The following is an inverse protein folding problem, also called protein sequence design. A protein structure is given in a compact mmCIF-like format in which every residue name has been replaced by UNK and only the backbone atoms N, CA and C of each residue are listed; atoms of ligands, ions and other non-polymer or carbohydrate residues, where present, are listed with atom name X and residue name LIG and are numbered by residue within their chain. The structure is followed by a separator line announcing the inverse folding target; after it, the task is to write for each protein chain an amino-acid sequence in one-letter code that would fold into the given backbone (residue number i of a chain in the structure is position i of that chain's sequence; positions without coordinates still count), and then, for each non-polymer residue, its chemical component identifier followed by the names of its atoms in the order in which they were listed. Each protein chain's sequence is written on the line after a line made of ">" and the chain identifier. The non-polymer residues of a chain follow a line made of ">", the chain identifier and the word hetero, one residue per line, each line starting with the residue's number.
data_IF_969800478206
#
_entry.id   IF_969800478206
#
_cell.length_a   1.000
_cell.length_b   1.000
_cell.length_c   1.000
_cell.angle_alpha   90.00
_cell.angle_beta   90.00
_cell.angle_gamma   90.00
#
_symmetry.space_group_name_H-M   'P 1'
#
loop_
_entity.id
_entity.type
_entity.pdbx_description
1 polymer ?
#
# COMPACT_ATOMS: atom_id res chain seq x y z
N UNK A 1 -18.64 35.18 8.21
CA UNK A 1 -18.66 34.03 8.94
C UNK A 1 -18.67 32.49 8.69
N UNK A 2 -20.72 32.49 8.14
CA UNK A 2 -21.14 31.51 8.31
C UNK A 2 -20.73 30.28 7.18
N UNK A 3 -20.15 31.33 5.73
CA UNK A 3 -20.29 30.43 4.69
C UNK A 3 -19.29 29.37 4.82
N UNK A 4 -17.93 29.75 5.89
CA UNK A 4 -16.90 29.08 6.21
C UNK A 4 -16.68 27.76 5.96
N UNK A 5 -17.94 27.12 6.95
CA UNK A 5 -18.09 26.24 7.50
C UNK A 5 -19.00 24.85 6.66
N UNK A 6 -19.56 25.66 5.19
CA UNK A 6 -20.15 25.02 4.54
C UNK A 6 -19.53 23.99 3.69
N UNK A 7 -18.27 23.83 3.74
CA UNK A 7 -17.47 23.05 3.01
C UNK A 7 -16.88 22.35 3.70
N UNK A 8 -17.62 21.22 4.41
CA UNK A 8 -17.04 19.97 4.87
C UNK A 8 -17.11 18.92 3.93
N UNK A 9 -15.52 17.95 4.15
CA UNK A 9 -15.28 17.14 3.38
C UNK A 9 -15.92 16.48 2.47
N UNK A 10 -17.06 15.83 3.39
CA UNK A 10 -17.88 14.35 3.28
C UNK A 10 -19.25 15.61 2.49
N UNK A 11 -19.72 16.96 2.17
CA UNK A 11 -20.83 17.41 1.63
C UNK A 11 -20.69 16.72 0.03
N UNK A 12 -19.47 16.89 -0.59
CA UNK A 12 -19.94 15.95 -1.90
C UNK A 12 -20.64 14.78 -1.82
N UNK A 13 -20.62 14.09 -0.99
CA UNK A 13 -20.76 12.37 -0.86
C UNK A 13 -22.71 12.64 -0.39
N UNK A 14 -22.60 13.08 0.51
CA UNK A 14 -23.91 14.04 0.72
C UNK A 14 -25.34 14.25 -0.51
N UNK A 15 -24.47 15.32 -1.47
CA UNK A 15 -24.87 15.33 -2.61
C UNK A 15 -25.01 14.55 -3.43
N UNK A 16 -24.02 13.63 -3.97
CA UNK A 16 -24.44 12.50 -4.77
C UNK A 16 -25.77 11.56 -4.31
N UNK A 17 -25.44 11.36 -2.97
CA UNK A 17 -26.36 10.37 -2.08
C UNK A 17 -28.02 10.95 -2.73
N UNK A 18 -27.97 11.97 -2.27
CA UNK A 18 -29.31 12.53 -2.82
C UNK A 18 -29.97 12.59 -4.03
N UNK A 19 -28.40 12.75 -5.61
CA UNK A 19 -28.45 13.02 -6.77
C UNK A 19 -28.94 11.34 -7.05
N UNK A 20 -28.25 10.23 -6.42
CA UNK A 20 -28.13 8.83 -6.75
C UNK A 20 -29.72 8.37 -6.49
N UNK A 21 -30.52 8.98 -5.46
CA UNK A 21 -31.82 8.77 -5.48
C UNK A 21 -32.79 9.67 -6.35
N UNK A 22 -32.55 10.82 -6.90
CA UNK A 22 -33.28 11.21 -7.90
C UNK A 22 -32.92 10.58 -9.32
N UNK A 23 -31.38 10.10 -10.06
CA UNK A 23 -31.77 9.55 -10.81
C UNK A 23 -32.32 7.71 -10.83
N UNK A 24 -32.57 7.26 -9.77
CA UNK A 24 -32.81 6.19 -9.47
C UNK A 24 -35.04 6.08 -9.81
N UNK A 25 -35.07 7.42 -9.25
CA UNK A 25 -36.53 7.72 -9.78
C UNK A 25 -36.75 8.15 -10.76
N UNK A 26 -36.14 8.75 -11.94
CA UNK A 26 -35.43 9.08 -13.09
C UNK A 26 -35.65 8.01 -13.85
N UNK A 27 -35.03 6.87 -13.68
CA UNK A 27 -35.27 5.68 -14.44
C UNK A 27 -36.55 4.81 -14.05
N UNK A 28 -37.17 4.82 -12.86
CA UNK A 28 -38.37 4.55 -12.89
C UNK A 28 -39.74 5.16 -13.56
N UNK A 29 -39.44 6.57 -13.97
CA UNK A 29 -40.38 7.54 -14.58
C UNK A 29 -40.52 7.73 -16.17
N UNK A 30 -38.80 6.69 -16.16
CA UNK A 30 -38.38 6.31 -17.59
C UNK A 30 -39.52 4.90 -18.19
N UNK A 31 -39.24 3.98 -17.28
CA UNK A 31 -39.97 2.72 -17.40
C UNK A 31 -41.39 2.95 -17.12
N UNK A 32 -42.13 3.91 -17.03
CA UNK A 32 -43.60 3.93 -16.72
C UNK A 32 -44.13 4.66 -18.04
N UNK A 33 -43.13 5.05 -18.55
CA UNK A 33 -43.35 5.96 -19.57
C UNK A 33 -44.78 7.20 -19.37
N UNK A 34 -44.14 8.33 -18.93
CA UNK A 34 -44.49 9.35 -18.42
C UNK A 34 -45.16 9.86 -19.96
N UNK A 35 -45.65 9.41 -20.27
CA UNK A 35 -46.23 10.03 -21.74
C UNK A 35 -47.76 10.20 -21.43
N UNK A 36 -48.63 9.19 -20.88
CA UNK A 36 -49.93 9.19 -20.53
C UNK A 36 -49.97 9.09 -18.90
N UNK A 37 -51.62 9.07 -18.90
CA UNK A 37 -52.14 10.10 -17.56
C UNK A 37 -52.13 9.28 -16.43
N UNK A 38 -50.98 8.22 -16.57
CA UNK A 38 -51.32 7.21 -15.35
C UNK A 38 -50.50 7.24 -14.15
N UNK A 39 -50.24 8.79 -13.95
CA UNK A 39 -49.37 8.88 -12.53
C UNK A 39 -49.59 8.54 -11.27
N UNK A 40 -50.61 7.78 -11.22
CA UNK A 40 -51.42 6.99 -10.08
C UNK A 40 -50.94 5.99 -9.85
N UNK A 41 -50.34 5.26 -10.55
CA UNK A 41 -50.48 3.51 -10.07
C UNK A 41 -49.58 2.95 -9.42
N UNK A 42 -47.93 4.00 -9.31
CA UNK A 42 -46.93 2.79 -8.17
C UNK A 42 -46.41 4.32 -7.32
N UNK A 43 -47.66 4.78 -6.41
CA UNK A 43 -47.17 5.31 -5.16
C UNK A 43 -46.51 4.62 -4.24
N UNK A 44 -46.58 3.27 -4.17
CA UNK A 44 -46.12 2.59 -2.77
C UNK A 44 -44.51 1.62 -3.75
N UNK A 45 -43.70 2.18 -4.09
CA UNK A 45 -42.09 1.93 -4.27
C UNK A 45 -41.56 1.17 -2.86
N UNK A 46 -41.63 -0.27 -2.62
CA UNK A 46 -41.02 -1.35 -1.63
C UNK A 46 -39.25 -1.21 -1.97
N UNK A 47 -38.95 -1.54 -0.62
CA UNK A 47 -37.54 -1.49 -0.65
C UNK A 47 -36.62 -2.39 -1.86
N UNK A 48 -37.51 -3.70 -2.22
CA UNK A 48 -36.86 -4.27 -3.27
C UNK A 48 -36.89 -3.20 -4.70
N UNK A 49 -37.56 -3.05 -4.88
CA UNK A 49 -38.02 -1.92 -5.94
C UNK A 49 -36.78 -1.27 -6.07
N UNK A 50 -36.80 -0.55 -4.79
CA UNK A 50 -35.53 0.56 -5.02
C UNK A 50 -34.00 0.28 -4.59
N UNK A 51 -33.94 -1.38 -4.56
CA UNK A 51 -32.93 -1.72 -5.02
C UNK A 51 -32.70 -1.75 -5.91
N UNK A 52 -33.73 -2.52 -7.10
CA UNK A 52 -33.54 -2.85 -8.40
C UNK A 52 -33.07 -1.53 -9.41
N UNK A 53 -33.58 0.06 -8.66
CA UNK A 53 -33.42 1.14 -9.96
C UNK A 53 -32.43 1.86 -8.90
N UNK A 54 -31.55 1.98 -7.64
CA UNK A 54 -30.56 2.20 -7.52
C UNK A 54 -29.28 1.51 -7.86
N UNK A 55 -29.33 0.11 -8.10
CA UNK A 55 -28.32 -0.64 -8.79
C UNK A 55 -28.15 -0.02 -10.32
N UNK A 56 -28.96 0.56 -11.03
CA UNK A 56 -28.66 0.95 -12.68
C UNK A 56 -28.60 2.22 -12.05
N UNK A 57 -28.30 3.10 -11.19
CA UNK A 57 -27.87 4.53 -11.12
C UNK A 57 -26.54 4.54 -11.90
N UNK A 58 -26.09 5.49 -12.86
CA UNK A 58 -24.60 5.46 -13.13
C UNK A 58 -24.85 6.83 -13.85
N UNK A 59 -24.25 8.00 -13.41
CA UNK A 59 -23.94 9.08 -13.39
C UNK A 59 -22.70 10.26 -12.77
N UNK A 60 -22.39 11.03 -13.39
CA UNK A 60 -21.07 11.45 -13.05
C UNK A 60 -21.09 12.68 -11.82
N UNK A 61 -21.47 12.69 -10.80
CA UNK A 61 -21.33 13.21 -9.48
C UNK A 61 -20.33 14.28 -8.85
N UNK A 62 -20.40 14.69 -8.39
CA UNK A 62 -19.06 15.58 -7.57
C UNK A 62 -17.92 14.84 -6.93
N UNK A 63 -18.18 13.35 -6.76
CA UNK A 63 -17.04 12.79 -6.68
C UNK A 63 -16.23 11.88 -7.37
N UNK A 64 -16.73 11.91 -8.78
CA UNK A 64 -16.44 10.90 -9.92
C UNK A 64 -17.73 10.07 -10.49
N UNK A 65 -17.49 9.30 -11.00
CA UNK A 65 -18.65 7.90 -11.36
C UNK A 65 -19.41 7.52 -10.28
N UNK A 66 -20.69 7.87 -10.31
CA UNK A 66 -21.45 7.07 -9.32
C UNK A 66 -22.39 6.08 -10.07
N UNK A 67 -21.70 4.90 -9.95
CA UNK A 67 -22.32 3.87 -9.64
C UNK A 67 -22.39 2.25 -8.43
N UNK A 68 -23.55 1.46 -8.31
CA UNK A 68 -23.68 0.64 -7.22
C UNK A 68 -23.29 -0.30 -7.76
N UNK A 69 -22.44 -1.35 -6.69
CA UNK A 69 -22.50 -3.06 -7.07
C UNK A 69 -23.48 -3.86 -6.42
N UNK A 70 -23.62 -5.01 -6.85
CA UNK A 70 -24.50 -5.92 -6.26
C UNK A 70 -24.91 -6.07 -4.65
N UNK A 71 -24.20 -5.17 -3.51
CA UNK A 71 -23.74 -5.18 -2.65
C UNK A 71 -24.00 -3.83 -2.22
N UNK A 72 -24.50 -2.45 -3.28
CA UNK A 72 -24.90 -1.43 -2.93
C UNK A 72 -23.98 -0.32 -2.59
N UNK A 73 -22.61 -1.37 -2.32
CA UNK A 73 -20.78 -0.19 -2.22
C UNK A 73 -20.84 0.23 -3.61
N UNK A 74 -20.34 1.39 -3.63
CA UNK A 74 -20.08 2.22 -4.81
C UNK A 74 -18.80 1.44 -5.78
N UNK A 75 -18.83 1.77 -6.74
CA UNK A 75 -18.13 0.87 -7.55
C UNK A 75 -17.01 1.64 -7.99
N UNK A 76 -16.80 2.75 -7.69
CA UNK A 76 -14.98 3.65 -7.66
C UNK A 76 -15.24 4.00 -6.49
N UNK A 77 -13.96 4.23 -5.78
CA UNK A 77 -13.15 4.82 -4.84
C UNK A 77 -12.38 5.97 -4.57
N UNK A 78 -11.97 7.18 -4.74
CA UNK A 78 -10.86 7.66 -4.76
C UNK A 78 -10.68 8.56 -3.36
N UNK A 79 -9.36 8.33 -3.03
CA UNK A 79 -9.36 8.92 -1.32
C UNK A 79 -8.11 10.02 -1.52
N UNK A 80 -7.59 10.61 -0.92
CA UNK A 80 -6.52 11.82 -0.51
C UNK A 80 -5.35 11.41 -0.34
N UNK A 81 -4.57 10.96 -0.39
CA UNK A 81 -3.07 11.03 0.49
C UNK A 81 -2.61 11.97 0.90
N UNK A 82 -2.81 11.99 2.48
CA UNK A 82 -2.40 13.47 2.69
C UNK A 82 -0.81 13.43 3.90
N UNK A 83 -0.45 14.82 3.82
CA UNK A 83 0.70 14.29 4.64
C UNK A 83 0.73 15.74 5.21
N UNK A 84 0.75 14.65 7.07
CA UNK A 84 0.75 16.28 7.60
C UNK A 84 2.27 17.26 8.22
N UNK A 85 1.78 18.51 8.38
CA UNK A 85 2.97 19.38 8.37
C UNK A 85 3.01 20.79 9.23
N UNK A 86 3.82 20.96 9.99
CA UNK A 86 3.91 22.38 10.52
C UNK A 86 3.36 23.88 9.17
N UNK A 87 2.75 24.31 8.58
CA UNK A 87 2.43 25.35 8.24
C UNK A 87 2.76 26.46 9.03
N UNK A 88 3.38 28.04 8.38
CA UNK A 88 3.20 28.82 8.73
C UNK A 88 1.80 29.49 9.07
N UNK A 89 1.04 30.32 9.92
CA UNK A 89 0.16 30.61 9.94
C UNK A 89 0.36 32.27 10.60
N UNK A 90 -0.71 33.27 10.92
CA UNK A 90 -0.49 34.64 11.34
C UNK A 90 -0.60 34.62 13.03
N UNK A 91 -1.25 32.80 12.98
CA UNK A 91 -1.30 33.04 15.19
C UNK A 91 0.08 31.97 14.95
N UNK A 92 1.08 31.73 14.78
CA UNK A 92 2.29 30.88 14.56
C UNK A 92 2.15 29.24 14.19
N UNK A 93 2.57 28.67 14.37
CA UNK A 93 3.00 27.21 13.80
C UNK A 93 1.59 26.37 14.02
N UNK A 94 1.05 25.91 13.15
CA UNK A 94 -0.22 25.08 13.33
C UNK A 94 -0.22 23.66 12.43
N UNK A 95 -0.11 22.39 13.18
CA UNK A 95 -0.27 21.45 11.97
C UNK A 95 -1.33 21.78 10.78
N UNK A 96 -0.77 21.69 9.65
CA UNK A 96 -1.57 21.07 8.12
C UNK A 96 -1.71 19.80 7.78
N UNK A 97 -2.69 19.65 7.14
CA UNK A 97 -2.57 18.65 5.59
C UNK A 97 -2.43 19.36 4.53
N UNK A 98 -1.40 18.32 3.91
CA UNK A 98 -1.40 18.87 2.28
C UNK A 98 -1.80 17.54 1.77
N UNK A 99 -2.56 17.60 0.70
CA UNK A 99 -2.44 16.10 -0.32
C UNK A 99 -1.44 16.19 -1.24
N UNK A 100 -0.82 14.54 -1.33
CA UNK A 100 0.34 14.74 -1.67
C UNK A 100 0.19 13.33 -2.94
N UNK A 101 -0.60 12.56 -2.70
CA UNK A 101 -1.17 11.97 -4.00
C UNK A 101 -2.73 11.53 -3.87
N UNK A 102 -2.80 10.63 -4.82
CA UNK A 102 -4.54 10.10 -4.72
C UNK A 102 -4.32 8.57 -4.69
N UNK A 103 -5.15 8.06 -4.31
CA UNK A 103 -5.75 6.48 -4.48
C UNK A 103 -6.94 6.46 -5.04
N UNK A 104 -6.79 5.60 -6.23
CA UNK A 104 -8.20 5.05 -6.86
C UNK A 104 -8.32 4.05 -7.13
N UNK A 105 -9.71 3.93 -6.80
CA UNK A 105 -10.07 1.92 -6.91
C UNK A 105 -11.45 2.24 -7.63
N UNK A 106 -11.04 1.54 -9.29
CA UNK A 106 -12.14 1.51 -10.44
C UNK A 106 -12.71 0.05 -10.68
N UNK A 107 -13.75 -0.82 -9.98
CA UNK A 107 -14.07 -1.77 -10.10
C UNK A 107 -12.71 -2.51 -9.75
N UNK A 108 -11.88 -3.89 -10.72
CA UNK A 108 -10.95 -4.13 -10.18
C UNK A 108 -9.55 -3.65 -10.76
N UNK A 109 -9.50 -2.01 -10.53
CA UNK A 109 -8.20 -1.58 -11.08
C UNK A 109 -7.93 -0.35 -9.48
N UNK A 110 -7.24 -0.99 -9.15
CA UNK A 110 -6.49 -0.06 -7.89
C UNK A 110 -5.08 0.87 -8.50
N UNK A 111 -4.96 2.10 -8.42
CA UNK A 111 -3.85 3.16 -8.85
C UNK A 111 -4.14 3.93 -7.18
N UNK A 112 -2.15 3.86 -7.07
CA UNK A 112 -1.76 4.50 -6.21
C UNK A 112 -0.86 5.77 -7.12
N UNK A 113 -0.91 7.13 -7.52
CA UNK A 113 -0.17 8.32 -7.63
C UNK A 113 0.25 9.20 -6.12
N UNK A 114 1.85 9.64 -6.64
CA UNK A 114 1.90 10.59 -5.89
C UNK A 114 2.32 11.97 -6.65
N UNK A 115 1.74 12.99 -6.23
CA UNK A 115 1.91 14.12 -7.23
C UNK A 115 2.73 14.96 -6.64
N UNK A 116 3.22 15.30 -5.73
CA UNK A 116 4.07 15.89 -4.77
C UNK A 116 5.15 15.05 -3.67
N UNK A 117 5.71 16.32 -3.68
CA UNK A 117 7.37 15.71 -2.26
C UNK A 117 6.37 15.32 -1.26
N UNK A 118 6.87 13.94 -0.53
CA UNK A 118 6.30 14.14 0.94
C UNK A 118 7.74 14.37 1.89
N UNK A 119 7.03 14.86 2.76
CA UNK A 119 8.26 15.46 3.44
C UNK A 119 8.24 15.06 4.79
N UNK A 120 9.74 14.27 5.12
CA UNK A 120 9.88 13.29 6.07
C UNK A 120 10.82 14.18 7.17
N UNK A 121 10.21 13.43 8.46
CA UNK A 121 11.29 14.34 9.81
C UNK A 121 12.98 13.79 9.70
N UNK A 122 13.01 12.89 8.96
CA UNK A 122 14.61 11.75 9.07
C UNK A 122 15.31 13.63 8.25
N UNK A 123 16.75 12.69 8.86
CA UNK A 123 18.02 13.81 8.78
C UNK A 123 18.33 14.06 7.35
N UNK A 124 18.09 13.04 6.27
CA UNK A 124 17.92 12.90 5.00
C UNK A 124 17.06 13.67 4.05
N UNK A 125 15.47 13.94 4.77
CA UNK A 125 14.27 14.12 4.13
C UNK A 125 13.51 13.22 3.12
N UNK A 126 14.06 11.43 3.68
CA UNK A 126 13.72 10.91 2.92
C UNK A 126 13.15 9.29 3.44
N UNK A 127 11.90 8.83 3.13
CA UNK A 127 11.14 7.75 4.46
C UNK A 127 12.05 6.89 4.92
N UNK A 128 11.95 7.26 6.34
CA UNK A 128 12.44 6.41 7.61
C UNK A 128 12.36 4.64 6.95
N UNK A 129 13.39 3.83 7.02
CA UNK A 129 13.15 2.60 7.05
C UNK A 129 12.71 2.03 8.18
N UNK A 130 11.78 1.17 7.91
CA UNK A 130 10.85 0.33 8.58
C UNK A 130 11.35 -0.95 8.71
N UNK A 131 12.43 -1.62 8.96
CA UNK A 131 12.70 -3.04 9.11
C UNK A 131 12.91 -3.38 10.22
N UNK A 132 12.90 -4.05 11.40
CA UNK A 132 12.97 -4.39 11.96
C UNK A 132 14.68 -4.94 12.16
N UNK A 133 15.34 -5.25 11.80
CA UNK A 133 17.19 -5.42 11.97
C UNK A 133 17.28 -5.17 10.10
N UNK A 134 18.88 -4.54 10.42
CA UNK A 134 19.70 -4.77 9.32
C UNK A 134 19.83 -5.58 8.64
N UNK A 135 19.96 -5.39 7.38
CA UNK A 135 20.76 -7.11 6.73
C UNK A 135 22.36 -7.22 7.24
N UNK A 136 22.26 -8.68 8.11
CA UNK A 136 23.17 -8.78 8.24
C UNK A 136 24.51 -9.11 7.65
N UNK A 137 25.51 -8.44 7.90
CA UNK A 137 26.70 -8.85 7.42
C UNK A 137 27.48 -10.28 7.21
N UNK A 138 28.72 -10.15 6.38
CA UNK A 138 29.60 -11.49 5.73
C UNK A 138 29.74 -11.98 7.29
N UNK A 139 29.75 -13.71 7.17
CA UNK A 139 30.16 -13.93 8.53
C UNK A 139 28.78 -14.20 9.38
N UNK A 140 28.24 -13.69 9.41
CA UNK A 140 26.71 -13.80 9.63
C UNK A 140 25.76 -14.41 9.37
N UNK A 141 24.53 -15.51 9.60
CA UNK A 141 23.66 -15.78 9.16
C UNK A 141 22.37 -15.51 9.81
N UNK A 142 21.16 -15.00 9.08
CA UNK A 142 19.55 -14.76 9.33
C UNK A 142 19.49 -16.07 10.46
N UNK A 143 19.56 -15.85 11.92
CA UNK A 143 18.38 -16.84 12.42
C UNK A 143 17.06 -15.43 12.73
N UNK A 144 15.85 -16.74 12.32
CA UNK A 144 14.59 -15.76 12.60
C UNK A 144 14.35 -15.88 13.99
N UNK A 145 13.54 -14.65 14.36
CA UNK A 145 13.22 -14.86 15.54
C UNK A 145 12.14 -13.99 15.77
N UNK A 146 11.34 -14.05 14.72
CA UNK A 146 9.31 -13.44 14.03
C UNK A 146 9.38 -13.11 13.09
N UNK A 147 8.36 -13.04 12.24
CA UNK A 147 8.02 -13.11 11.02
C UNK A 147 8.50 -11.26 10.55
N UNK A 148 9.25 -11.15 9.63
CA UNK A 148 10.03 -10.22 9.53
C UNK A 148 11.30 -9.62 10.79
N UNK A 149 11.32 -10.63 11.60
CA UNK A 149 12.96 -9.81 12.56
C UNK A 149 13.82 -11.36 12.14
N UNK A 150 15.20 -10.96 12.46
CA UNK A 150 16.10 -12.00 12.79
C UNK A 150 17.30 -11.46 13.35
N UNK A 151 17.98 -12.65 13.91
CA UNK A 151 19.27 -11.84 14.52
C UNK A 151 20.19 -12.63 13.66
N UNK A 152 21.42 -11.66 13.55
CA UNK A 152 22.66 -11.68 12.99
C UNK A 152 23.51 -13.12 13.51
N UNK A 153 23.67 -13.89 13.60
CA UNK A 153 24.24 -15.38 14.34
C UNK A 153 25.33 -15.64 13.51
N UNK A 154 26.62 -15.74 14.01
CA UNK A 154 28.08 -16.26 13.51
C UNK A 154 27.35 -17.61 12.89
N UNK A 155 27.77 -17.77 11.43
CA UNK A 155 28.31 -19.21 10.55
C UNK A 155 29.01 -20.24 11.65
N UNK A 156 28.09 -21.04 12.19
CA UNK A 156 28.88 -22.28 11.98
C UNK A 156 29.84 -22.49 11.46
N UNK A 157 31.36 -23.26 11.84
CA UNK A 157 32.61 -24.00 11.50
C UNK A 157 32.96 -23.25 10.13
N UNK A 158 33.53 -23.69 9.59
CA UNK A 158 34.26 -23.45 7.93
C UNK A 158 33.53 -23.51 7.05
N UNK A 159 31.97 -22.99 7.50
CA UNK A 159 31.17 -23.12 6.68
C UNK A 159 30.69 -21.90 6.03
N UNK A 160 30.72 -21.64 4.29
CA UNK A 160 29.89 -20.63 3.54
C UNK A 160 28.96 -21.51 2.44
N UNK A 161 27.69 -21.68 2.72
CA UNK A 161 26.71 -22.43 2.32
C UNK A 161 26.94 -22.42 0.63
N UNK A 162 26.63 -24.18 0.29
CA UNK A 162 27.29 -25.46 0.64
C UNK A 162 28.54 -25.79 -0.37
N UNK A 163 29.56 -26.25 -0.06
CA UNK A 163 30.25 -27.27 0.03
C UNK A 163 30.82 -27.17 -1.30
N UNK A 164 32.34 -26.98 -1.83
CA UNK A 164 32.87 -26.82 -2.91
C UNK A 164 33.96 -27.01 -2.08
N UNK A 165 34.51 -28.94 -2.63
CA UNK A 165 35.84 -29.84 -2.43
C UNK A 165 36.90 -28.62 -3.05
N UNK A 166 37.80 -28.95 -1.89
CA UNK A 166 39.08 -28.13 -2.11
C UNK A 166 39.39 -26.04 -1.88
N UNK A 167 37.93 -26.18 -1.26
CA UNK A 167 37.90 -24.78 -0.67
C UNK A 167 37.43 -24.62 0.81
N UNK A 168 37.96 -23.15 1.44
CA UNK A 168 37.65 -23.41 3.00
C UNK A 168 37.10 -21.74 3.54
N UNK A 169 35.97 -21.79 4.49
CA UNK A 169 36.19 -20.34 4.26
C UNK A 169 37.36 -19.58 5.08
N UNK A 170 36.72 -17.94 4.90
CA UNK A 170 38.20 -17.51 5.57
C UNK A 170 38.08 -16.83 6.61
N UNK A 171 38.89 -16.18 7.30
CA UNK A 171 38.90 -16.37 8.91
C UNK A 171 37.87 -15.39 9.31
N UNK A 172 37.23 -14.60 8.44
CA UNK A 172 36.37 -13.65 8.47
C UNK A 172 34.79 -14.47 7.97
N UNK A 173 34.92 -15.57 7.62
CA UNK A 173 33.46 -16.18 7.24
C UNK A 173 33.22 -15.17 6.05
N UNK A 174 33.59 -14.57 5.66
CA UNK A 174 33.14 -14.09 4.12
C UNK A 174 32.88 -14.27 3.11
N UNK A 175 34.33 -15.38 2.58
CA UNK A 175 34.54 -15.96 1.22
C UNK A 175 34.64 -16.83 1.55
N UNK A 176 34.99 -18.24 0.48
CA UNK A 176 35.79 -19.47 0.28
C UNK A 176 36.65 -19.49 -0.68
N UNK A 177 38.11 -18.91 0.58
CA UNK A 177 38.99 -19.46 -0.47
C UNK A 177 39.68 -20.87 -0.41
N UNK A 178 40.75 -20.97 -1.38
CA UNK A 178 41.27 -22.73 -1.85
C UNK A 178 41.99 -22.94 -0.53
N UNK A 179 41.86 -24.18 0.07
CA UNK A 179 43.04 -24.94 0.84
C UNK A 179 44.42 -24.58 0.29
N UNK A 180 44.89 -24.22 1.09
CA UNK A 180 46.25 -24.28 1.35
C UNK A 180 47.38 -25.00 0.69
N UNK A 181 48.23 -25.21 -0.04
CA UNK A 181 48.95 -26.62 -0.98
C UNK A 181 49.90 -26.55 -0.06
N UNK A 182 50.19 -27.67 0.86
CA UNK A 182 51.42 -28.13 1.60
C UNK A 182 52.34 -28.94 1.24
N UNK A 183 53.43 -28.51 0.40
CA UNK A 183 54.67 -28.83 -0.23
C UNK A 183 55.35 -29.86 1.35
N UNK A 184 55.29 -30.86 1.31
CA UNK A 184 56.03 -31.27 2.16
C UNK A 184 57.41 -31.28 1.50
N UNK A 185 58.40 -30.89 2.27
CA UNK A 185 60.14 -31.46 1.97
C UNK A 185 60.52 -32.64 2.54
N UNK A 186 61.43 -32.99 1.80
CA UNK A 186 61.98 -34.51 2.64
C UNK A 186 62.68 -34.19 3.59
N UNK A 187 62.95 -33.02 3.52
CA UNK A 187 64.08 -32.80 5.19
C UNK A 187 63.01 -32.80 6.14
N UNK A 188 61.73 -32.44 6.17
CA UNK A 188 60.90 -32.40 7.14
C UNK A 188 60.68 -33.90 7.89
N UNK A 189 60.16 -33.35 9.24
CA UNK A 189 60.09 -34.59 9.99
C UNK A 189 58.47 -35.70 9.27
N UNK A 190 57.72 -35.01 8.74
CA UNK A 190 56.85 -35.62 8.01
C UNK A 190 57.12 -36.61 6.46
N UNK A 191 58.10 -35.77 6.31
CA UNK A 191 58.85 -35.91 4.65
C UNK A 191 59.57 -37.41 4.88
N UNK A 192 60.44 -37.33 6.14
CA UNK A 192 61.12 -38.39 6.20
C UNK A 192 60.89 -39.18 6.91
N UNK A 193 59.36 -39.47 7.21
CA UNK A 193 58.61 -40.83 7.66
C UNK A 193 58.16 -40.93 6.37
N UNK A 194 57.52 -40.44 5.50
CA UNK A 194 57.05 -41.41 4.29
C UNK A 194 57.64 -41.96 3.66
N UNK A 195 59.23 -42.01 3.69
CA UNK A 195 60.28 -42.60 3.02
C UNK A 195 60.79 -43.76 3.85
#
# INVERSE_FOLDING_TARGET
>A
AVVRDMYGSYIPYVIDAVYSVAHALDVLAKEINMTDNHCRTKTNINLCDMQRLISRVNFVGLTGNVTFNKFGDRGSAIYDIVNFRLGQEADGKRLKHFVVGTWEANGNSTRLRFHGKMHWKSSNGTPPKSECLDQCSGGTRKAITSPCCWQCVPCLGVTINPISKGKRSNEARTECVNLPFINMKYSSSGGMVIL
#
